data_IF_661180073927
#
_entry.id   IF_661180073927
#
_cell.length_a   1.000
_cell.length_b   1.000
_cell.length_c   1.000
_cell.angle_alpha   90.00
_cell.angle_beta   90.00
_cell.angle_gamma   90.00
#
_symmetry.space_group_name_H-M   'P 1'
#
loop_
_entity.id
_entity.type
_entity.pdbx_description
1 polymer ?
#
# COMPACT_ATOMS: atom_id res chain seq x y z
N UNK A 1 -11.35 -36.23 -22.60
CA UNK A 1 -11.80 -36.35 -20.60
C UNK A 1 -11.46 -35.18 -20.35
N UNK A 2 -12.82 -34.95 -19.62
CA UNK A 2 -12.55 -33.28 -19.10
C UNK A 2 -12.10 -32.51 -18.40
N UNK A 3 -11.27 -31.08 -18.47
CA UNK A 3 -10.92 -30.00 -18.11
C UNK A 3 -11.82 -29.42 -17.49
N UNK A 4 -12.69 -30.23 -16.62
CA UNK A 4 -13.76 -29.32 -15.20
C UNK A 4 -13.14 -30.14 -14.00
N UNK A 5 -12.76 -29.55 -13.17
CA UNK A 5 -12.77 -29.40 -11.51
C UNK A 5 -11.74 -29.60 -10.98
N UNK A 6 -10.94 -27.97 -10.98
CA UNK A 6 -10.34 -27.54 -9.47
C UNK A 6 -10.98 -26.31 -9.45
N UNK A 7 -12.09 -26.20 -9.28
CA UNK A 7 -12.39 -24.99 -8.29
C UNK A 7 -12.79 -25.54 -6.58
N UNK A 8 -11.87 -26.22 -6.21
CA UNK A 8 -11.93 -25.62 -4.88
C UNK A 8 -11.21 -24.93 -4.45
N UNK A 9 -12.29 -23.45 -3.71
CA UNK A 9 -11.42 -22.22 -2.82
C UNK A 9 -10.35 -22.55 -2.41
N UNK A 10 -8.90 -22.47 -2.88
CA UNK A 10 -7.66 -22.37 -2.11
C UNK A 10 -7.52 -21.15 -0.93
N UNK A 11 -8.09 -22.34 0.25
CA UNK A 11 -8.04 -21.26 1.05
C UNK A 11 -6.33 -21.24 2.23
N UNK A 12 -6.05 -19.62 1.88
CA UNK A 12 -5.11 -19.22 2.40
C UNK A 12 -5.15 -18.85 3.87
N UNK A 13 -4.29 -18.71 4.63
CA UNK A 13 -4.10 -18.99 5.97
C UNK A 13 -5.05 -17.09 6.17
N UNK A 14 -5.34 -17.22 7.63
CA UNK A 14 -5.47 -16.12 8.02
C UNK A 14 -4.72 -14.97 8.47
N UNK A 15 -4.87 -13.81 8.64
CA UNK A 15 -3.64 -13.30 8.86
C UNK A 15 -3.75 -13.15 10.20
N UNK A 16 -4.40 -12.82 11.30
CA UNK A 16 -4.10 -13.32 12.56
C UNK A 16 -3.29 -14.62 12.88
N UNK A 17 -3.28 -16.01 12.08
CA UNK A 17 -2.41 -16.58 11.89
C UNK A 17 -0.80 -16.64 11.69
N UNK A 18 -0.80 -15.62 10.84
CA UNK A 18 0.02 -15.26 9.83
C UNK A 18 1.15 -14.37 10.80
N UNK A 19 0.10 -13.22 11.83
CA UNK A 19 0.99 -12.72 12.72
C UNK A 19 1.53 -13.37 13.90
N UNK A 20 1.06 -13.84 14.23
CA UNK A 20 1.11 -15.13 15.20
C UNK A 20 2.59 -16.05 14.74
N UNK A 21 2.85 -17.05 13.95
CA UNK A 21 3.45 -17.17 13.03
C UNK A 21 5.03 -16.33 13.53
N UNK A 22 4.68 -15.00 12.93
CA UNK A 22 5.49 -14.01 12.81
C UNK A 22 6.42 -13.99 14.22
N UNK A 23 5.23 -13.70 15.25
CA UNK A 23 5.52 -13.49 16.89
C UNK A 23 6.43 -14.43 17.27
N UNK A 24 6.23 -15.92 17.19
CA UNK A 24 7.17 -16.56 17.59
C UNK A 24 8.42 -17.42 16.77
N UNK A 25 8.40 -16.25 15.51
CA UNK A 25 9.83 -16.47 14.97
C UNK A 25 10.21 -17.21 14.54
N UNK A 26 8.53 -17.70 13.38
CA UNK A 26 8.31 -18.82 12.29
C UNK A 26 8.90 -17.59 10.86
N UNK A 27 8.98 -18.36 9.51
CA UNK A 27 9.05 -18.15 8.55
C UNK A 27 7.77 -18.33 7.79
N UNK A 28 6.88 -17.17 7.15
CA UNK A 28 5.28 -17.47 6.71
C UNK A 28 6.15 -17.41 4.57
N UNK A 29 4.96 -17.98 4.46
CA UNK A 29 5.01 -17.10 2.41
C UNK A 29 3.74 -15.72 2.44
N UNK A 30 4.19 -15.08 2.05
CA UNK A 30 3.40 -14.08 1.78
C UNK A 30 3.27 -13.73 0.06
N UNK A 31 1.76 -13.85 -0.67
CA UNK A 31 1.82 -13.98 -2.14
C UNK A 31 1.10 -12.70 -2.38
N UNK A 32 2.11 -11.93 -3.44
CA UNK A 32 0.82 -10.92 -4.03
C UNK A 32 0.08 -11.01 -5.31
N UNK A 33 -0.93 -9.73 -6.08
CA UNK A 33 -1.53 -10.07 -7.09
C UNK A 33 -1.11 -10.43 -8.37
N UNK A 34 -1.25 -11.77 -9.25
CA UNK A 34 -1.93 -12.05 -10.30
C UNK A 34 -1.50 -11.14 -11.39
N UNK A 35 -1.55 -9.68 -11.43
CA UNK A 35 -1.72 -8.51 -11.89
C UNK A 35 -0.65 -7.67 -11.62
N UNK A 36 0.06 -8.06 -10.94
CA UNK A 36 1.29 -7.32 -10.52
C UNK A 36 2.58 -8.18 -10.43
N UNK A 37 3.16 -8.78 -9.62
CA UNK A 37 4.45 -9.61 -9.73
C UNK A 37 4.21 -11.13 -10.26
N UNK A 38 3.08 -11.38 -9.38
CA UNK A 38 2.50 -12.63 -9.24
C UNK A 38 3.82 -13.73 -8.91
N UNK A 39 4.19 -13.28 -7.38
CA UNK A 39 5.18 -13.84 -7.21
C UNK A 39 4.68 -14.35 -5.60
N UNK A 40 5.84 -15.08 -4.89
CA UNK A 40 5.47 -15.43 -3.33
C UNK A 40 6.87 -15.30 -2.96
N UNK A 41 7.19 -14.67 -1.72
CA UNK A 41 8.31 -14.43 -0.86
C UNK A 41 7.90 -15.62 0.27
N UNK A 42 9.61 -15.64 0.66
CA UNK A 42 9.45 -16.33 2.24
C UNK A 42 9.91 -14.77 3.26
N UNK A 43 9.01 -14.35 3.99
CA UNK A 43 8.97 -13.42 5.16
C UNK A 43 9.40 -14.50 6.36
N UNK A 44 10.24 -13.67 7.33
CA UNK A 44 9.95 -13.24 8.78
C UNK A 44 10.52 -11.94 9.18
N UNK A 45 10.39 -11.52 10.89
CA UNK A 45 10.68 -10.46 11.62
C UNK A 45 12.14 -10.69 11.10
N UNK A 46 12.45 -9.34 10.85
CA UNK A 46 14.42 -8.83 11.25
C UNK A 46 14.61 -8.96 12.85
N UNK A 47 14.14 -8.87 13.73
CA UNK A 47 14.45 -8.76 15.00
C UNK A 47 14.46 -10.00 15.51
N UNK A 48 13.97 -11.48 14.89
CA UNK A 48 13.57 -12.58 15.41
C UNK A 48 14.77 -13.67 14.30
N UNK A 49 15.53 -12.93 13.50
CA UNK A 49 16.14 -13.67 12.24
C UNK A 49 17.57 -14.40 12.91
N UNK A 50 17.64 -15.46 12.48
CA UNK A 50 18.80 -16.63 13.21
C UNK A 50 19.35 -17.05 11.61
N UNK A 51 20.99 -17.22 11.86
CA UNK A 51 21.26 -17.91 10.91
C UNK A 51 21.04 -19.54 10.04
N UNK A 52 20.22 -20.28 10.83
CA UNK A 52 19.30 -21.17 10.49
C UNK A 52 17.87 -20.52 9.41
N UNK A 53 16.94 -19.53 9.97
CA UNK A 53 16.94 -18.70 9.17
C UNK A 53 17.17 -18.14 7.37
N UNK A 54 18.32 -17.59 8.00
CA UNK A 54 19.07 -16.73 6.27
C UNK A 54 19.25 -18.26 5.87
N UNK A 55 20.28 -19.57 5.83
CA UNK A 55 20.45 -20.46 5.66
C UNK A 55 18.87 -21.18 4.83
N UNK A 56 17.83 -21.20 5.55
CA UNK A 56 16.49 -21.69 5.02
C UNK A 56 16.34 -21.10 3.87
N UNK A 57 16.32 -19.92 3.85
CA UNK A 57 15.79 -18.97 2.74
C UNK A 57 17.13 -18.81 1.67
N UNK A 58 17.85 -18.80 2.04
CA UNK A 58 19.19 -19.03 0.97
C UNK A 58 19.15 -20.18 0.03
N UNK A 59 18.26 -21.73 0.94
CA UNK A 59 18.40 -22.41 0.30
C UNK A 59 17.27 -23.03 -0.68
N UNK A 60 16.14 -22.22 0.04
CA UNK A 60 15.02 -22.87 -0.39
C UNK A 60 13.82 -21.76 -1.16
N UNK A 61 14.60 -20.39 -0.67
CA UNK A 61 13.57 -19.02 -1.89
C UNK A 61 14.61 -19.53 -2.64
N UNK A 62 15.94 -18.95 -2.48
CA UNK A 62 16.95 -18.68 -4.04
C UNK A 62 16.81 -17.11 -4.29
N UNK A 63 16.11 -16.71 -4.07
CA UNK A 63 16.13 -15.21 -4.51
C UNK A 63 17.19 -14.56 -3.31
N UNK A 64 16.80 -12.99 -3.66
CA UNK A 64 17.83 -12.14 -2.90
C UNK A 64 17.47 -11.65 -1.72
N UNK A 65 18.19 -12.15 -0.85
CA UNK A 65 18.08 -12.14 0.88
C UNK A 65 17.88 -10.46 0.64
N UNK A 66 16.57 -9.98 1.20
CA UNK A 66 16.34 -8.27 1.47
C UNK A 66 16.26 -7.94 2.84
N UNK A 67 16.20 -6.72 3.06
CA UNK A 67 15.96 -6.23 4.52
C UNK A 67 15.07 -5.06 4.46
N UNK A 68 13.84 -5.28 4.48
CA UNK A 68 12.61 -3.84 4.31
C UNK A 68 12.63 -3.32 6.05
N UNK A 69 13.07 -2.18 5.80
CA UNK A 69 13.51 -1.20 6.61
C UNK A 69 12.36 -0.44 6.99
N UNK A 70 11.75 0.57 7.55
CA UNK A 70 10.74 1.94 8.05
C UNK A 70 11.75 2.46 7.55
N UNK A 71 11.29 3.77 7.15
CA UNK A 71 12.00 5.34 5.95
C UNK A 71 12.73 5.75 7.63
N UNK A 72 11.87 6.06 8.71
CA UNK A 72 12.40 6.48 9.80
C UNK A 72 13.94 5.88 10.21
N UNK A 73 14.16 4.49 10.41
CA UNK A 73 15.28 3.61 10.90
C UNK A 73 16.52 3.69 9.61
N UNK A 74 15.83 3.66 8.20
CA UNK A 74 17.01 3.69 7.00
C UNK A 74 17.43 5.04 7.21
N UNK A 75 16.64 5.97 7.45
CA UNK A 75 17.30 7.59 8.19
C UNK A 75 18.40 7.84 9.39
N UNK A 76 17.95 6.89 9.86
CA UNK A 76 18.53 7.12 11.45
C UNK A 76 19.92 6.35 11.33
N UNK A 77 19.95 5.44 10.11
CA UNK A 77 21.01 4.30 9.77
C UNK A 77 22.38 5.12 8.64
N UNK A 78 21.44 6.10 7.95
CA UNK A 78 22.19 7.11 6.42
C UNK A 78 22.54 5.99 5.54
N UNK A 79 21.14 5.14 5.62
CA UNK A 79 21.16 4.61 4.03
C UNK A 79 20.52 5.60 2.98
N UNK A 80 21.07 5.88 2.10
CA UNK A 80 20.80 6.73 0.98
C UNK A 80 20.06 5.31 -0.14
N UNK A 81 19.07 6.10 -1.69
CA UNK A 81 19.12 5.21 -1.96
C UNK A 81 20.64 4.50 -3.14
N UNK A 82 20.05 3.22 -3.74
CA UNK A 82 21.37 2.64 -4.26
C UNK A 82 21.33 3.52 -5.44
N UNK A 83 20.27 4.21 -6.21
CA UNK A 83 20.23 4.84 -7.84
C UNK A 83 19.52 6.53 -6.89
N UNK A 84 20.05 7.38 -7.84
CA UNK A 84 19.68 8.87 -7.68
C UNK A 84 18.34 8.78 -8.40
N UNK A 85 18.26 7.70 -9.64
CA UNK A 85 16.89 7.63 -10.26
C UNK A 85 16.37 6.02 -10.50
N UNK A 86 15.31 5.65 -9.85
CA UNK A 86 14.93 4.56 -9.89
C UNK A 86 13.71 4.56 -11.08
N UNK A 87 14.41 3.41 -12.22
CA UNK A 87 14.05 3.17 -13.15
C UNK A 87 13.26 1.74 -13.86
N UNK A 88 13.29 0.86 -12.11
CA UNK A 88 12.65 -0.59 -12.08
C UNK A 88 11.07 -0.33 -12.34
N UNK A 89 10.69 -1.61 -12.82
CA UNK A 89 9.55 -2.05 -13.28
C UNK A 89 8.66 -1.63 -12.65
N UNK A 90 8.85 -1.77 -10.98
CA UNK A 90 8.41 -2.06 -9.73
C UNK A 90 8.69 -0.39 -8.78
N UNK A 91 9.34 0.07 -9.17
CA UNK A 91 10.27 0.71 -8.22
C UNK A 91 11.07 0.17 -6.55
N UNK A 92 11.21 -0.70 -6.55
CA UNK A 92 11.67 -1.55 -5.23
C UNK A 92 12.79 -0.72 -4.73
N UNK A 93 12.84 -0.11 -3.49
CA UNK A 93 13.56 0.79 -3.33
C UNK A 93 14.52 0.47 -2.49
N UNK A 94 15.64 -0.25 -3.20
CA UNK A 94 17.14 -0.31 -2.72
C UNK A 94 17.76 0.86 -2.20
N UNK A 95 18.28 0.50 -1.29
CA UNK A 95 19.38 1.82 -0.46
C UNK A 95 20.95 0.55 -0.81
N UNK A 96 22.08 1.68 -0.59
CA UNK A 96 23.39 0.64 -0.41
C UNK A 96 23.32 -0.66 0.04
N UNK A 97 24.16 -1.16 -0.20
CA UNK A 97 24.13 -2.41 0.56
C UNK A 97 25.28 -2.39 1.92
N UNK A 98 24.88 -3.25 2.92
CA UNK A 98 25.40 -3.23 4.21
C UNK A 98 26.23 -4.33 4.78
N UNK A 99 27.19 -4.08 5.64
CA UNK A 99 27.48 -5.65 6.55
C UNK A 99 27.67 -4.91 8.00
N UNK A 100 27.85 -5.88 8.81
CA UNK A 100 27.87 -4.71 10.08
C UNK A 100 29.84 -4.96 10.53
N UNK A 101 30.17 -4.04 10.94
CA UNK A 101 31.83 -4.24 11.06
C UNK A 101 31.70 -4.62 12.81
N UNK A 102 33.00 -5.45 13.10
CA UNK A 102 32.64 -6.38 14.31
C UNK A 102 31.71 -7.21 14.76
N UNK A 103 31.46 -7.75 15.90
CA UNK A 103 30.22 -8.69 16.56
C UNK A 103 30.37 -9.83 15.91
N UNK A 104 31.97 -10.52 15.62
CA UNK A 104 32.09 -11.74 14.95
C UNK A 104 32.18 -12.22 13.64
N UNK A 105 31.26 -10.82 13.24
CA UNK A 105 31.66 -10.36 11.51
C UNK A 105 32.47 -10.60 10.97
N UNK A 106 32.89 -11.38 9.82
CA UNK A 106 34.11 -11.79 8.96
C UNK A 106 33.69 -11.10 7.89
N UNK A 107 33.30 -11.80 6.66
CA UNK A 107 33.52 -11.43 5.45
C UNK A 107 31.93 -11.13 4.85
N UNK A 108 30.98 -10.80 5.68
CA UNK A 108 29.65 -10.68 5.42
C UNK A 108 28.48 -11.23 4.83
N UNK A 109 29.28 -12.43 4.19
CA UNK A 109 28.11 -13.31 3.25
C UNK A 109 27.51 -14.01 4.13
N UNK A 110 28.25 -14.72 5.09
CA UNK A 110 27.90 -16.21 5.73
C UNK A 110 26.18 -15.95 6.01
N UNK A 111 25.50 -16.95 6.49
CA UNK A 111 24.77 -17.08 7.39
C UNK A 111 24.49 -16.44 8.52
N UNK A 112 26.03 -16.83 9.18
CA UNK A 112 25.58 -15.76 10.17
C UNK A 112 26.06 -14.85 10.10
N UNK A 113 26.82 -13.92 9.46
CA UNK A 113 27.17 -12.22 9.49
C UNK A 113 25.97 -11.88 8.93
N UNK A 114 25.34 -12.09 7.82
CA UNK A 114 23.89 -12.05 8.02
C UNK A 114 22.77 -11.60 8.77
N UNK A 115 22.78 -12.64 9.30
CA UNK A 115 21.68 -13.22 10.47
C UNK A 115 21.67 -11.73 11.82
N UNK A 116 23.03 -11.71 12.46
CA UNK A 116 23.94 -10.43 12.82
C UNK A 116 23.46 -9.33 12.46
N UNK A 117 24.21 -8.98 11.60
CA UNK A 117 23.73 -7.48 10.57
C UNK A 117 22.62 -6.90 10.38
N UNK A 118 21.88 -8.05 10.12
CA UNK A 118 20.51 -7.75 10.03
C UNK A 118 19.33 -7.19 11.68
N UNK A 119 19.90 -8.91 12.58
CA UNK A 119 19.55 -7.77 14.01
C UNK A 119 20.07 -6.98 14.38
N UNK A 120 21.25 -6.05 13.80
CA UNK A 120 21.91 -4.73 14.58
C UNK A 120 20.91 -3.80 13.48
N UNK A 121 20.53 -3.94 12.03
CA UNK A 121 19.69 -3.12 11.59
C UNK A 121 18.23 -2.85 12.44
N UNK A 122 17.83 -3.38 12.90
CA UNK A 122 16.38 -3.03 13.83
C UNK A 122 17.13 -2.78 15.36
N UNK A 123 18.64 -2.75 16.11
CA UNK A 123 18.67 -2.82 17.18
C UNK A 123 19.17 -1.30 17.57
N UNK A 124 18.28 0.02 17.96
CA UNK A 124 17.99 1.02 18.19
C UNK A 124 20.14 1.58 18.73
N UNK A 125 20.56 0.96 19.41
CA UNK A 125 21.50 0.90 19.87
C UNK A 125 22.99 0.91 18.77
N UNK A 126 22.62 0.58 17.38
CA UNK A 126 23.22 0.57 16.34
C UNK A 126 23.06 2.09 15.79
N UNK A 127 24.76 2.32 15.10
CA UNK A 127 25.09 3.47 14.32
C UNK A 127 25.64 3.36 12.81
N UNK A 128 25.05 4.59 12.03
CA UNK A 128 25.31 4.22 10.61
C UNK A 128 27.13 3.93 10.68
N UNK A 129 27.91 4.38 11.89
CA UNK A 129 29.28 4.26 12.07
C UNK A 129 29.61 2.49 12.13
N UNK A 130 28.99 1.75 12.26
CA UNK A 130 28.82 0.94 12.34
C UNK A 130 28.73 -0.38 11.95
N UNK A 131 28.41 0.33 10.50
CA UNK A 131 27.83 -0.23 9.03
C UNK A 131 29.24 0.30 7.93
N UNK A 132 29.54 -0.88 7.50
CA UNK A 132 30.45 -1.13 6.18
C UNK A 132 29.52 -1.06 5.37
N UNK A 133 30.15 -0.19 3.91
CA UNK A 133 29.55 -0.46 2.59
C UNK A 133 30.42 -0.52 1.51
N UNK A 134 30.30 -1.33 0.49
CA UNK A 134 29.10 -1.75 0.29
C UNK A 134 29.47 -2.59 1.14
N UNK A 135 28.08 -3.64 0.98
CA UNK A 135 28.21 -4.80 2.18
C UNK A 135 27.20 -6.01 1.09
N UNK A 136 27.00 -7.39 1.84
CA UNK A 136 25.88 -8.23 1.17
C UNK A 136 24.52 -8.21 2.22
N UNK A 137 23.92 -7.47 3.05
CA UNK A 137 22.75 -7.02 3.66
C UNK A 137 22.27 -6.07 2.50
N UNK A 138 21.27 -6.35 1.90
CA UNK A 138 20.42 -5.35 1.05
C UNK A 138 18.72 -4.87 1.23
N UNK A 139 19.31 -3.66 2.42
CA UNK A 139 18.17 -2.90 3.02
C UNK A 139 16.95 -2.38 1.86
N UNK A 140 15.57 -2.17 1.75
CA UNK A 140 14.63 -2.10 1.45
C UNK A 140 14.07 -1.05 1.81
N UNK A 141 14.16 0.40 1.55
CA UNK A 141 12.88 1.64 1.92
C UNK A 141 11.86 1.25 1.55
N UNK A 142 11.36 0.48 3.25
CA UNK A 142 9.96 0.60 2.88
C UNK A 142 8.98 1.95 2.57
N UNK A 143 7.75 2.17 1.99
CA UNK A 143 7.19 3.35 1.79
C UNK A 143 6.22 3.24 3.25
N UNK A 144 6.12 4.79 4.25
CA UNK A 144 4.98 4.83 5.27
C UNK A 144 3.72 4.60 4.64
N UNK A 145 3.48 3.96 5.75
CA UNK A 145 2.04 3.48 4.98
C UNK A 145 1.91 1.72 4.91
N UNK A 146 3.38 1.78 4.39
CA UNK A 146 2.94 0.27 4.43
C UNK A 146 2.26 -0.56 2.88
N UNK A 147 1.68 -1.71 3.30
CA UNK A 147 0.70 -2.37 2.19
C UNK A 147 -0.65 -1.33 2.12
N UNK A 148 -0.43 -0.40 2.82
CA UNK A 148 -2.15 0.75 2.50
C UNK A 148 -1.36 1.50 1.76
N UNK A 149 0.05 1.87 1.27
CA UNK A 149 0.38 2.74 0.33
C UNK A 149 1.39 1.95 -0.33
N UNK A 150 2.01 0.80 -0.46
CA UNK A 150 2.12 -0.10 -2.27
C UNK A 150 1.93 -1.68 -1.23
N UNK A 151 1.44 -2.11 -2.37
CA UNK A 151 0.81 -3.27 -2.34
C UNK A 151 1.90 -4.49 -2.33
N UNK A 152 3.41 -4.17 -2.09
CA UNK A 152 4.42 -4.62 -2.19
C UNK A 152 5.13 -5.72 -0.97
N UNK A 153 5.63 -6.98 -1.58
CA UNK A 153 6.49 -7.66 -0.59
C UNK A 153 7.24 -6.78 1.06
N UNK A 154 7.88 -5.74 0.70
CA UNK A 154 8.97 -4.92 0.89
C UNK A 154 7.72 -4.22 2.86
N UNK A 155 6.90 -3.95 1.66
CA UNK A 155 5.98 -3.01 2.71
C UNK A 155 4.84 -4.52 3.85
N UNK A 156 4.35 -5.49 2.92
CA UNK A 156 3.82 -6.58 3.84
C UNK A 156 4.79 -6.86 4.86
N UNK A 157 6.24 -7.13 4.40
CA UNK A 157 7.28 -7.62 5.34
C UNK A 157 7.22 -6.69 7.13
N UNK A 158 7.54 -5.57 6.51
CA UNK A 158 7.53 -4.42 7.73
C UNK A 158 6.51 -4.47 8.77
N UNK A 159 5.30 -4.25 7.88
CA UNK A 159 4.07 -4.49 8.40
C UNK A 159 3.15 -5.48 9.36
N UNK A 160 3.91 -7.26 8.46
CA UNK A 160 3.56 -8.37 9.70
C UNK A 160 4.41 -8.05 10.63
N UNK A 161 5.77 -7.61 10.88
CA UNK A 161 6.58 -7.70 11.91
C UNK A 161 6.39 -6.47 12.86
N UNK A 162 5.85 -5.60 12.57
CA UNK A 162 5.39 -4.35 13.30
C UNK A 162 3.67 -5.08 14.24
N UNK A 163 2.61 -5.35 13.11
CA UNK A 163 1.44 -5.98 13.87
C UNK A 163 2.11 -7.37 15.19
N UNK A 164 2.83 -8.46 14.90
CA UNK A 164 3.42 -8.74 15.47
C UNK A 164 3.79 -8.67 16.87
N UNK A 165 4.79 -7.35 16.76
CA UNK A 165 4.92 -6.82 17.94
C UNK A 165 6.63 -6.31 18.04
N UNK A 166 7.14 -6.69 16.78
CA UNK A 166 8.49 -6.78 16.10
C UNK A 166 8.96 -5.00 15.76
N UNK A 167 10.02 -4.69 16.32
CA UNK A 167 10.39 -3.12 15.12
C UNK A 167 10.18 -3.44 13.69
N UNK A 168 9.44 -2.40 13.62
CA UNK A 168 8.68 -1.97 11.62
C UNK A 168 10.28 -2.64 10.86
N UNK A 169 10.84 -4.14 10.62
CA UNK A 169 11.09 -4.57 9.60
C UNK A 169 11.40 -5.83 9.56
N UNK A 170 11.38 -6.49 8.43
CA UNK A 170 11.81 -7.78 7.83
C UNK A 170 12.69 -8.42 7.16
N UNK A 171 12.70 -9.68 6.69
CA UNK A 171 13.63 -10.42 6.02
C UNK A 171 12.72 -11.07 5.35
N UNK A 172 13.09 -10.52 3.63
CA UNK A 172 12.60 -11.50 2.88
C UNK A 172 13.26 -12.15 1.21
N UNK A 173 12.83 -13.01 0.72
CA UNK A 173 13.45 -13.21 0.02
C UNK A 173 12.75 -13.90 -1.03
N UNK A 174 12.94 -13.79 -2.06
CA UNK A 174 11.56 -14.73 -3.40
C UNK A 174 11.95 -15.92 -3.31
N UNK A 175 11.04 -16.29 -3.51
CA UNK A 175 10.74 -18.02 -4.14
C UNK A 175 10.85 -18.85 -5.80
N UNK A 176 11.62 -19.11 -5.94
CA UNK A 176 12.04 -20.18 -7.40
C UNK A 176 11.65 -21.42 -7.41
N UNK A 177 11.12 -22.09 -8.16
CA UNK A 177 10.98 -23.34 -8.66
C UNK A 177 12.96 -23.80 -8.71
N UNK A 178 13.24 -25.11 -8.87
CA UNK A 178 14.61 -25.72 -8.78
C UNK A 178 14.73 -25.64 -10.17
N UNK A 179 14.05 -24.97 -11.20
CA UNK A 179 14.94 -25.01 -12.43
C UNK A 179 15.14 -23.65 -12.61
N UNK A 180 15.25 -22.95 -11.28
CA UNK A 180 14.96 -21.55 -11.73
C UNK A 180 14.28 -20.38 -12.16
N UNK A 181 13.02 -20.86 -12.58
CA UNK A 181 11.76 -19.82 -12.76
C UNK A 181 11.17 -19.57 -11.12
N UNK A 182 10.22 -18.55 -11.18
CA UNK A 182 9.29 -18.04 -10.28
C UNK A 182 8.65 -19.29 -9.89
N UNK A 183 8.01 -19.55 -8.54
CA UNK A 183 7.40 -19.90 -8.20
C UNK A 183 5.98 -19.32 -8.00
N UNK A 184 4.82 -19.66 -8.63
CA UNK A 184 3.74 -19.32 -8.48
C UNK A 184 2.62 -19.83 -7.37
N UNK A 185 1.55 -19.39 -7.08
CA UNK A 185 0.52 -19.92 -6.23
C UNK A 185 0.69 -21.47 -5.96
N UNK A 186 0.09 -22.27 -7.18
CA UNK A 186 0.19 -24.09 -6.92
C UNK A 186 1.85 -24.56 -6.07
N UNK A 187 2.81 -24.12 -6.59
CA UNK A 187 3.96 -24.50 -6.33
C UNK A 187 4.46 -23.82 -4.96
N UNK A 188 3.88 -22.92 -4.58
CA UNK A 188 4.46 -22.17 -2.67
C UNK A 188 3.47 -22.81 -2.24
N UNK A 189 2.00 -23.48 -2.42
CA UNK A 189 1.24 -24.53 -1.41
C UNK A 189 1.84 -25.58 -0.91
N UNK A 190 2.52 -25.99 -2.36
CA UNK A 190 3.06 -27.58 -1.83
C UNK A 190 4.81 -27.29 -1.13
N UNK A 191 5.20 -25.83 -1.06
CA UNK A 191 6.37 -25.74 -0.52
C UNK A 191 6.02 -25.41 1.13
N UNK A 192 4.86 -24.85 1.48
CA UNK A 192 3.88 -24.50 2.54
C UNK A 192 3.48 -25.66 2.90
N UNK A 193 2.61 -26.65 2.34
CA UNK A 193 2.96 -27.98 2.94
C UNK A 193 3.75 -28.21 3.14
N UNK A 194 5.04 -29.10 2.46
CA UNK A 194 6.31 -29.22 2.97
C UNK A 194 6.92 -29.27 3.97
N UNK A 195 7.05 -27.42 4.33
CA UNK A 195 7.58 -26.94 5.62
C UNK A 195 6.61 -26.16 6.67
N UNK A 196 5.35 -26.54 6.59
CA UNK A 196 4.32 -26.41 7.25
C UNK A 196 4.01 -24.88 7.94
N UNK A 197 4.27 -24.62 6.58
CA UNK A 197 4.28 -22.97 6.93
C UNK A 197 3.13 -22.20 6.31
N UNK A 198 3.18 -21.23 7.39
CA UNK A 198 1.85 -20.40 7.05
C UNK A 198 1.30 -19.63 5.69
N UNK A 199 0.23 -19.59 4.82
CA UNK A 199 0.67 -18.41 3.58
C UNK A 199 -0.68 -17.42 3.98
N UNK A 200 -0.07 -16.67 3.23
CA UNK A 200 -1.06 -15.43 3.14
C UNK A 200 -0.95 -14.77 2.12
N UNK A 201 -2.14 -13.48 1.34
CA UNK A 201 -1.85 -12.78 0.02
C UNK A 201 -1.75 -11.36 0.92
N UNK A 202 -1.00 -10.23 -0.03
CA UNK A 202 -0.82 -9.20 0.14
C UNK A 202 -2.70 -8.47 0.46
N UNK A 203 -3.00 -8.99 -0.42
CA UNK A 203 -4.54 -8.09 -0.19
C UNK A 203 -5.30 -8.49 1.05
N UNK A 204 -5.50 -9.88 1.64
CA UNK A 204 -5.90 -10.29 2.71
C UNK A 204 -5.43 -9.00 4.08
N UNK A 205 -4.28 -8.89 4.08
CA UNK A 205 -2.78 -8.35 4.73
C UNK A 205 -4.12 -6.88 4.83
N UNK A 206 -3.94 -6.22 3.25
CA UNK A 206 -4.68 -4.82 3.44
C UNK A 206 -5.89 -4.63 3.88
N UNK A 207 -6.49 -6.02 3.80
CA UNK A 207 -8.26 -5.68 4.02
C UNK A 207 -8.28 -5.66 5.71
N UNK A 208 -7.43 -6.75 6.26
CA UNK A 208 -7.12 -7.06 7.27
C UNK A 208 -6.90 -5.10 8.53
N UNK A 209 -5.90 -4.62 7.56
CA UNK A 209 -5.34 -3.45 8.40
C UNK A 209 -6.53 -2.45 8.22
N UNK A 210 -7.40 -2.75 6.94
CA UNK A 210 -8.29 -1.33 6.54
C UNK A 210 -9.31 -1.62 7.63
N UNK A 211 -9.86 -2.72 8.17
CA UNK A 211 -10.65 -3.15 9.21
C UNK A 211 -10.11 -2.93 10.67
N UNK A 212 -8.84 -3.14 10.92
CA UNK A 212 -8.37 -2.97 12.52
C UNK A 212 -7.66 -1.65 12.40
N UNK A 213 -7.17 -1.30 11.36
CA UNK A 213 -6.27 -0.10 12.56
C UNK A 213 -7.27 1.43 11.84
N UNK A 214 -7.23 2.78 12.46
CA UNK A 214 -8.17 3.77 12.39
C UNK A 214 -7.12 4.87 11.31
N UNK A 215 -7.40 4.89 10.07
CA UNK A 215 -6.61 5.84 9.22
C UNK A 215 -6.98 6.99 9.38
N UNK A 216 -8.18 7.63 9.61
CA UNK A 216 -8.95 8.48 9.75
C UNK A 216 -9.58 9.29 11.08
N UNK A 217 -9.65 10.56 11.60
CA UNK A 217 -10.26 11.07 12.58
C UNK A 217 -10.81 12.35 12.16
N UNK A 218 -12.07 12.50 12.29
CA UNK A 218 -12.95 13.82 12.82
C UNK A 218 -12.05 14.72 13.14
N UNK A 219 -11.75 15.84 12.56
CA UNK A 219 -11.00 17.05 13.19
C UNK A 219 -11.83 18.30 13.46
N UNK A 220 -12.90 18.37 12.76
CA UNK A 220 -13.78 19.39 12.48
C UNK A 220 -15.36 19.51 11.98
N UNK A 221 -16.55 19.89 12.43
CA UNK A 221 -17.25 20.10 11.46
C UNK A 221 -18.17 20.88 11.52
N UNK A 222 -18.99 21.39 10.59
CA UNK A 222 -19.61 22.88 10.81
C UNK A 222 -20.90 22.69 9.79
N UNK A 223 -21.58 23.62 9.73
CA UNK A 223 -23.00 23.61 8.89
C UNK A 223 -22.66 25.04 7.93
N UNK A 224 -22.55 25.05 6.66
CA UNK A 224 -21.98 25.99 5.60
C UNK A 224 -23.58 26.04 4.74
N UNK A 225 -23.44 27.17 4.67
CA UNK A 225 -24.85 27.41 3.82
C UNK A 225 -24.68 27.93 2.55
N UNK A 226 -24.47 27.91 1.22
CA UNK A 226 -24.21 27.68 0.03
C UNK A 226 -25.47 27.96 -0.91
N UNK A 227 -25.16 28.21 -2.39
CA UNK A 227 -25.70 28.68 -3.04
C UNK A 227 -26.57 27.42 -3.67
N UNK A 228 -25.79 25.89 -3.15
CA UNK A 228 -26.77 24.83 -4.38
C UNK A 228 -27.34 24.03 -2.34
N UNK A 229 -27.62 25.06 -1.24
CA UNK A 229 -28.27 24.58 0.19
C UNK A 229 -27.22 24.61 0.98
N UNK A 230 -27.77 24.21 2.46
CA UNK A 230 -27.00 24.10 3.28
C UNK A 230 -26.27 22.40 3.23
N UNK A 231 -24.91 22.77 3.34
CA UNK A 231 -24.45 21.52 3.52
C UNK A 231 -23.10 21.08 4.81
N UNK A 232 -23.16 19.84 5.24
CA UNK A 232 -22.62 19.85 6.67
C UNK A 232 -20.95 19.25 6.15
N UNK A 233 -20.42 20.70 6.62
CA UNK A 233 -18.43 20.19 6.00
C UNK A 233 -17.87 19.54 7.10
N UNK A 234 -17.44 18.48 6.87
CA UNK A 234 -16.56 17.73 7.71
C UNK A 234 -15.39 17.32 7.64
N UNK A 235 -14.55 18.03 8.12
CA UNK A 235 -12.77 17.75 8.39
C UNK A 235 -12.29 16.59 8.92
N UNK A 236 -11.85 15.82 7.97
CA UNK A 236 -11.16 14.46 8.56
C UNK A 236 -9.58 14.74 8.40
N UNK A 237 -8.90 14.30 9.51
CA UNK A 237 -7.30 14.72 9.65
C UNK A 237 -6.96 12.82 9.53
N UNK A 238 -5.80 12.45 8.56
CA UNK A 238 -5.47 10.99 8.30
C UNK A 238 -4.36 10.95 9.45
N UNK A 239 -4.18 9.54 9.63
CA UNK A 239 -3.25 9.32 10.58
C UNK A 239 -2.88 7.56 10.13
N UNK A 240 -0.96 7.66 10.13
CA UNK A 240 -0.42 9.26 10.37
C UNK A 240 -0.47 9.83 9.26
N UNK A 241 0.38 11.21 8.99
CA UNK A 241 0.61 12.04 7.72
C UNK A 241 0.15 13.47 8.02
N UNK A 242 -1.04 13.46 8.57
CA UNK A 242 -1.62 14.69 9.26
C UNK A 242 -2.59 15.29 7.52
N UNK A 243 -2.57 14.41 6.33
CA UNK A 243 -3.15 15.32 5.41
C UNK A 243 -4.65 15.64 5.98
N UNK A 244 -5.47 16.58 5.45
CA UNK A 244 -6.93 16.80 5.70
C UNK A 244 -7.76 16.61 4.52
N UNK A 245 -8.99 16.03 4.43
CA UNK A 245 -9.92 15.67 3.40
C UNK A 245 -11.13 16.01 4.05
N UNK A 246 -12.02 16.71 2.96
CA UNK A 246 -13.11 17.03 3.05
C UNK A 246 -14.09 16.70 2.68
N UNK A 247 -15.34 16.07 3.56
CA UNK A 247 -16.39 15.69 3.05
C UNK A 247 -17.76 16.75 2.94
N UNK A 248 -18.56 16.66 1.97
CA UNK A 248 -19.51 17.73 1.57
C UNK A 248 -20.87 17.10 2.32
N UNK A 249 -21.56 17.10 3.23
CA UNK A 249 -22.84 16.16 3.58
C UNK A 249 -24.34 16.87 3.45
N UNK A 250 -25.03 16.39 2.03
CA UNK A 250 -26.45 16.71 2.50
C UNK A 250 -27.44 16.02 2.66
N UNK A 251 -28.50 16.27 3.55
CA UNK A 251 -29.59 15.50 4.05
C UNK A 251 -28.53 14.18 5.05
N UNK A 252 -29.71 13.30 5.31
CA UNK A 252 -29.35 12.13 6.19
C UNK A 252 -29.77 10.89 5.61
N UNK A 253 -29.02 9.76 6.18
CA UNK A 253 -29.79 8.58 5.42
C UNK A 253 -29.18 7.11 6.22
N UNK A 254 -29.89 5.96 6.67
CA UNK A 254 -29.78 4.92 7.13
C UNK A 254 -28.81 3.87 6.43
N UNK A 255 -27.92 3.24 7.10
CA UNK A 255 -26.96 1.97 6.78
C UNK A 255 -27.55 1.75 5.40
N UNK A 256 -28.42 1.06 5.65
CA UNK A 256 -29.83 0.38 4.56
C UNK A 256 -29.47 0.97 2.93
N UNK A 257 -29.72 2.27 2.97
CA UNK A 257 -29.98 3.29 1.94
C UNK A 257 -29.28 3.37 0.98
N UNK A 258 -29.03 3.65 -0.26
CA UNK A 258 -28.14 4.00 -1.45
C UNK A 258 -28.22 5.33 -1.31
N UNK A 259 -26.21 5.94 -1.17
CA UNK A 259 -26.29 7.07 -0.93
C UNK A 259 -25.67 7.96 -2.18
N UNK A 260 -25.85 8.70 -3.04
CA UNK A 260 -24.72 9.29 -4.00
C UNK A 260 -24.16 10.23 -3.34
N UNK A 261 -22.95 9.40 -4.23
CA UNK A 261 -21.93 9.84 -3.38
C UNK A 261 -20.81 10.03 -4.92
N UNK A 262 -20.30 11.46 -4.99
CA UNK A 262 -19.24 11.66 -5.22
C UNK A 262 -17.78 11.74 -4.70
N UNK A 263 -16.23 10.91 -5.47
CA UNK A 263 -15.21 10.93 -4.52
C UNK A 263 -13.86 11.78 -5.83
N UNK A 264 -13.60 13.10 -5.40
CA UNK A 264 -12.80 13.63 -6.16
C UNK A 264 -11.27 13.21 -5.47
N UNK A 265 -10.45 13.26 -6.43
CA UNK A 265 -9.10 13.27 -5.89
C UNK A 265 -8.37 14.65 -6.20
N UNK A 266 -8.23 15.55 -5.42
CA UNK A 266 -7.64 16.95 -4.94
C UNK A 266 -6.27 17.13 -5.56
N UNK A 267 -5.76 17.08 -5.94
CA UNK A 267 -3.99 17.63 -5.96
C UNK A 267 -3.92 19.38 -6.98
N UNK A 268 -3.16 19.79 -6.34
CA UNK A 268 -2.81 21.37 -6.98
C UNK A 268 -2.66 21.26 -8.64
N UNK A 269 -1.76 20.72 -9.20
CA UNK A 269 -1.65 20.54 -10.41
C UNK A 269 -3.14 19.80 -10.99
N UNK A 270 -3.22 18.64 -10.81
CA UNK A 270 -4.40 18.23 -11.17
C UNK A 270 -5.76 18.76 -10.81
N UNK A 271 -6.26 19.72 -10.13
CA UNK A 271 -7.46 20.94 -10.31
C UNK A 271 -6.59 22.13 -10.99
N UNK A 272 -5.59 22.70 -11.16
CA UNK A 272 -5.28 24.34 -11.85
C UNK A 272 -5.55 23.50 -13.32
N UNK A 273 -5.15 22.48 -14.06
CA UNK A 273 -4.63 21.74 -15.16
C UNK A 273 -6.24 21.13 -15.85
N UNK A 274 -6.48 20.31 -14.41
CA UNK A 274 -8.17 19.81 -15.13
C UNK A 274 -9.31 20.87 -15.30
N UNK A 275 -8.51 22.24 -14.65
CA UNK A 275 -10.08 23.20 -15.19
C UNK A 275 -9.77 23.61 -16.35
N UNK A 276 -8.72 23.55 -16.93
CA UNK A 276 -8.70 23.91 -18.62
C UNK A 276 -8.49 23.07 -19.36
N UNK A 277 -8.38 21.70 -19.08
CA UNK A 277 -7.96 20.50 -20.06
C UNK A 277 -9.76 19.45 -19.75
N UNK A 278 -10.35 19.27 -18.47
CA UNK A 278 -10.91 18.42 -18.18
C UNK A 278 -12.26 18.75 -17.11
N UNK A 279 -12.77 20.13 -17.22
CA UNK A 279 -13.48 20.64 -17.16
C UNK A 279 -14.09 20.45 -15.46
N UNK A 280 -12.81 20.17 -14.85
CA UNK A 280 -13.81 19.86 -13.20
C UNK A 280 -14.36 20.57 -12.49
N UNK A 281 -14.41 22.18 -12.72
CA UNK A 281 -14.99 22.97 -12.52
C UNK A 281 -17.04 22.87 -12.49
N UNK A 282 -17.12 22.06 -13.80
CA UNK A 282 -18.43 21.81 -13.84
C UNK A 282 -18.75 20.47 -13.61
N UNK A 283 -17.88 19.61 -13.35
CA UNK A 283 -18.01 18.51 -13.32
C UNK A 283 -18.40 18.88 -11.57
N UNK A 284 -17.50 19.08 -10.92
CA UNK A 284 -18.12 19.38 -9.12
C UNK A 284 -19.35 20.17 -8.89
N UNK A 285 -19.61 20.95 -9.77
CA UNK A 285 -21.14 21.55 -9.85
C UNK A 285 -22.04 20.55 -10.23
N UNK A 286 -21.82 19.98 -11.13
CA UNK A 286 -23.32 18.92 -12.00
C UNK A 286 -23.24 18.08 -10.63
N UNK A 287 -22.22 17.56 -9.59
CA UNK A 287 -22.15 16.51 -8.74
C UNK A 287 -22.98 17.09 -7.62
N UNK A 288 -22.76 18.26 -7.12
CA UNK A 288 -23.48 18.93 -6.15
C UNK A 288 -25.08 19.48 -6.45
N UNK A 289 -25.30 19.83 -7.91
CA UNK A 289 -26.80 20.00 -8.51
C UNK A 289 -27.68 18.97 -8.34
N UNK A 290 -27.00 17.50 -8.40
CA UNK A 290 -27.11 15.84 -8.19
C UNK A 290 -27.57 15.84 -7.09
N UNK A 291 -26.47 16.03 -6.17
CA UNK A 291 -27.02 15.70 -4.84
C UNK A 291 -28.05 16.57 -4.08
N UNK A 292 -28.24 17.82 -4.64
CA UNK A 292 -29.10 18.51 -4.06
C UNK A 292 -30.40 18.52 -4.42
N UNK A 293 -30.35 17.94 -5.87
CA UNK A 293 -31.99 17.73 -6.23
C UNK A 293 -32.24 15.87 -5.94
N UNK A 294 -31.36 15.00 -5.40
CA UNK A 294 -31.82 13.90 -4.67
C UNK A 294 -32.17 14.26 -3.57
N UNK A 295 -31.74 15.29 -2.54
CA UNK A 295 -32.08 15.75 -1.29
C UNK A 295 -31.70 15.17 -0.65
N UNK A 296 -30.82 13.91 -0.56
CA UNK A 296 -29.26 13.45 0.43
C UNK A 296 -28.30 13.20 -0.54
N UNK A 297 -27.07 13.21 -0.21
CA UNK A 297 -25.72 12.53 -0.98
C UNK A 297 -24.48 13.56 -0.32
N UNK A 298 -23.33 12.53 -1.06
CA UNK A 298 -22.12 13.57 -0.51
C UNK A 298 -21.06 13.64 -1.25
N UNK A 299 -20.61 14.51 -1.42
CA UNK A 299 -19.02 14.91 -1.98
C UNK A 299 -18.00 14.98 -1.05
N UNK A 300 -16.99 13.95 -1.44
CA UNK A 300 -15.64 13.14 -0.75
C UNK A 300 -14.91 14.27 -1.55
N UNK A 301 -13.85 15.48 -0.77
CA UNK A 301 -12.46 15.79 -1.39
C UNK A 301 -10.95 15.14 -0.93
N UNK A 302 -10.81 14.22 -1.41
CA UNK A 302 -9.53 13.13 -0.84
C UNK A 302 -8.18 14.18 -1.60
N UNK A 303 -8.07 15.10 -0.58
CA UNK A 303 -7.02 15.70 -0.59
C UNK A 303 -5.57 15.16 -0.98
N UNK A 304 -4.20 15.21 -2.00
CA UNK A 304 -3.46 14.22 -2.25
C UNK A 304 -2.45 15.31 -1.91
N UNK A 305 -1.17 14.67 -0.30
CA UNK A 305 -0.12 15.59 -0.63
C UNK A 305 0.48 16.00 -1.24
N UNK A 306 0.70 17.27 -1.47
CA UNK A 306 1.00 18.48 -1.92
C UNK A 306 2.76 17.59 -2.54
N UNK A 307 2.97 17.52 -3.37
CA UNK A 307 4.49 16.76 -4.00
C UNK A 307 5.02 17.82 -4.48
N UNK A 308 5.50 18.92 -3.88
CA UNK A 308 6.37 19.59 -3.75
C UNK A 308 6.09 20.82 -5.71
N UNK A 309 6.65 22.20 -6.16
CA UNK A 309 6.72 22.41 -7.04
C UNK A 309 7.45 21.44 -8.27
N UNK A 310 7.81 20.73 -7.90
CA UNK A 310 8.61 19.89 -9.05
C UNK A 310 7.97 18.99 -9.04
N UNK A 311 6.21 18.76 -8.67
CA UNK A 311 5.34 17.95 -9.04
C UNK A 311 4.66 18.36 -10.22
N UNK A 312 3.70 19.59 -9.90
CA UNK A 312 3.59 20.33 -11.31
C UNK A 312 4.61 20.82 -12.37
N UNK A 313 6.07 20.87 -12.35
CA UNK A 313 6.94 20.76 -13.49
C UNK A 313 6.71 19.54 -14.16
N UNK A 314 6.85 18.68 -13.60
CA UNK A 314 6.58 17.27 -13.78
C UNK A 314 5.50 17.05 -14.62
N UNK A 315 4.28 17.66 -14.31
CA UNK A 315 2.83 16.93 -15.03
C UNK A 315 2.88 17.94 -16.25
N UNK A 316 3.51 19.43 -16.22
CA UNK A 316 3.34 19.97 -17.49
C UNK A 316 4.52 19.53 -18.63
N UNK A 317 5.68 18.46 -18.25
CA UNK A 317 6.54 18.26 -18.90
C UNK A 317 5.97 16.81 -19.92
N UNK A 318 5.51 16.20 -19.10
CA UNK A 318 4.31 15.09 -19.54
C UNK A 318 2.89 15.24 -20.32
N UNK A 319 2.76 16.58 -19.73
CA UNK A 319 1.30 16.86 -20.91
C UNK A 319 1.89 17.64 -22.55
N UNK A 320 3.73 18.64 -22.33
CA UNK A 320 3.86 18.50 -23.37
C UNK A 320 4.31 17.37 -23.97
N UNK A 321 4.99 16.04 -23.92
CA UNK A 321 5.50 14.95 -24.38
C UNK A 321 4.32 14.09 -24.86
N UNK A 322 3.10 14.39 -24.22
CA UNK A 322 2.00 13.37 -25.00
C UNK A 322 1.17 14.77 -26.21
N UNK A 323 1.29 15.67 -26.07
CA UNK A 323 1.06 16.63 -27.08
C UNK A 323 1.96 16.33 -28.09
N UNK A 324 2.77 16.27 -27.95
CA UNK A 324 4.22 16.02 -29.20
C UNK A 324 4.15 14.37 -29.70
N UNK A 325 3.42 13.71 -28.88
CA UNK A 325 3.39 12.30 -29.66
C UNK A 325 1.98 12.40 -29.98
N UNK A 326 1.21 13.46 -30.07
CA UNK A 326 -0.34 13.38 -30.71
C UNK A 326 -0.99 13.22 -29.93
N UNK A 327 -1.41 12.94 -28.78
CA UNK A 327 -1.89 11.79 -27.52
C UNK A 327 -2.63 12.78 -26.88
N UNK A 328 -3.90 12.28 -26.59
CA UNK A 328 -5.03 13.20 -25.58
C UNK A 328 -4.04 13.66 -24.24
N UNK A 329 -4.17 14.87 -24.47
CA UNK A 329 -3.69 15.08 -23.04
C UNK A 329 -4.52 15.05 -21.78
N UNK A 330 -4.18 13.89 -20.91
CA UNK A 330 -4.39 14.06 -19.59
C UNK A 330 -3.56 13.72 -18.42
N UNK A 331 -4.14 14.52 -17.69
CA UNK A 331 -3.48 14.70 -16.26
C UNK A 331 -3.01 13.50 -15.57
N UNK A 332 -1.98 12.60 -15.33
CA UNK A 332 -2.12 11.30 -14.59
C UNK A 332 -2.91 11.76 -12.97
N UNK A 333 -3.59 11.60 -12.93
CA UNK A 333 -4.59 11.37 -11.24
C UNK A 333 -4.31 9.88 -10.39
N UNK A 334 -2.78 9.63 -9.83
CA UNK A 334 -2.61 8.63 -9.45
C UNK A 334 -3.51 8.30 -7.84
N UNK A 335 -4.66 8.27 -7.84
CA UNK A 335 -5.41 7.55 -6.49
C UNK A 335 -4.72 5.86 -6.12
N UNK A 336 -3.70 6.10 -4.97
CA UNK A 336 -3.11 5.25 -4.17
C UNK A 336 -4.11 4.28 -3.27
N UNK A 337 -3.88 2.92 -3.44
CA UNK A 337 -4.59 1.89 -2.28
C UNK A 337 -4.30 2.51 -1.15
N UNK A 338 -3.71 3.28 -0.68
CA UNK A 338 -4.51 4.17 1.01
C UNK A 338 -5.49 5.10 0.81
N UNK A 339 -5.07 5.78 -0.32
CA UNK A 339 -6.35 7.19 -0.16
C UNK A 339 -7.40 6.42 -0.85
N UNK A 340 -7.94 4.92 -1.23
CA UNK A 340 -9.12 4.15 -1.59
C UNK A 340 -9.40 3.72 0.06
N UNK A 341 -8.08 3.58 0.69
CA UNK A 341 -8.34 2.94 2.14
C UNK A 341 -9.17 4.52 2.92
N UNK A 342 -8.33 5.36 3.17
CA UNK A 342 -8.94 6.56 3.76
C UNK A 342 -10.39 6.75 3.50
N UNK A 343 -10.39 7.30 1.93
CA UNK A 343 -11.87 7.38 1.27
C UNK A 343 -13.15 6.79 1.89
N UNK A 344 -12.80 5.24 1.67
CA UNK A 344 -13.62 4.11 2.23
C UNK A 344 -13.66 3.92 3.52
N UNK A 345 -12.85 4.92 4.53
CA UNK A 345 -12.71 4.92 5.90
C UNK A 345 -13.97 5.67 6.44
N UNK A 346 -13.96 7.56 6.16
CA UNK A 346 -14.53 8.32 5.75
C UNK A 346 -16.13 8.19 5.28
N UNK A 347 -16.11 7.19 4.40
CA UNK A 347 -17.34 6.81 3.50
C UNK A 347 -18.53 6.33 5.08
N UNK A 348 -17.74 5.38 5.42
CA UNK A 348 -18.55 4.47 6.71
C UNK A 348 -18.05 5.00 7.96
N UNK A 349 -17.65 5.84 8.14
CA UNK A 349 -17.41 6.87 9.56
C UNK A 349 -19.11 7.94 8.93
N UNK A 350 -19.52 8.28 8.35
CA UNK A 350 -20.56 9.34 7.48
C UNK A 350 -21.60 7.59 7.30
N UNK A 351 -21.27 6.64 7.98
CA UNK A 351 -22.90 5.47 7.77
C UNK A 351 -23.42 5.29 6.01
N UNK A 352 -22.28 5.23 5.35
CA UNK A 352 -22.65 5.26 4.00
C UNK A 352 -22.06 3.72 3.52
N UNK A 353 -23.00 2.87 3.10
CA UNK A 353 -22.51 1.40 3.00
C UNK A 353 -22.86 1.07 1.74
N UNK A 354 -23.85 1.55 1.08
CA UNK A 354 -24.46 1.47 -0.09
C UNK A 354 -24.24 2.75 -1.26
N UNK A 355 -23.64 2.67 -2.49
CA UNK A 355 -23.24 3.88 -3.01
C UNK A 355 -23.64 3.37 -4.09
N UNK A 356 -24.32 5.24 -4.56
CA UNK A 356 -24.60 5.08 -6.19
C UNK A 356 -23.73 6.45 -6.17
N UNK A 357 -22.14 5.62 -6.83
CA UNK A 357 -21.09 6.27 -7.22
C UNK A 357 -21.49 7.25 -8.55
N UNK A 358 -21.18 9.17 -7.96
CA UNK A 358 -21.29 10.04 -9.79
C UNK A 358 -19.95 9.95 -10.38
N UNK A 359 -19.94 9.10 -11.38
CA UNK A 359 -18.85 8.58 -12.54
C UNK A 359 -18.86 8.85 -13.70
N UNK A 360 -18.29 9.76 -14.79
CA UNK A 360 -18.10 9.02 -16.01
C UNK A 360 -17.07 8.48 -16.64
N UNK A 361 -16.08 7.31 -15.50
CA UNK A 361 -15.35 6.72 -15.80
C UNK A 361 -15.66 5.54 -15.13
N UNK A 362 -16.39 4.77 -15.23
CA UNK A 362 -16.79 3.60 -14.39
C UNK A 362 -15.37 2.83 -14.41
N UNK A 363 -14.66 2.40 -13.39
CA UNK A 363 -13.43 1.22 -13.11
C UNK A 363 -14.02 -0.01 -12.06
N UNK A 364 -13.41 -0.97 -12.11
CA UNK A 364 -13.87 -2.41 -11.40
C UNK A 364 -12.83 -1.77 -10.60
N UNK A 365 -13.60 -1.25 -8.64
CA UNK A 365 -12.82 -1.35 -8.32
C UNK A 365 -12.73 -2.04 -6.82
N UNK A 366 -11.38 -2.83 -6.86
CA UNK A 366 -11.43 -4.44 -6.27
C UNK A 366 -11.19 -3.86 -4.73
N UNK A 367 -11.90 -4.27 -3.89
CA UNK A 367 -11.21 -4.09 -2.19
C UNK A 367 -12.37 -3.27 -1.58
N UNK A 368 -13.51 -2.67 -2.59
CA UNK A 368 -14.56 -2.37 -1.41
C UNK A 368 -15.51 -2.68 -0.31
N UNK A 369 -15.41 -4.05 -1.04
CA UNK A 369 -15.93 -5.13 0.04
C UNK A 369 -15.65 -5.06 1.38
N UNK A 370 -14.44 -5.00 1.07
CA UNK A 370 -13.68 -5.56 2.32
C UNK A 370 -13.85 -4.14 3.44
N UNK A 371 -14.18 -3.30 2.91
CA UNK A 371 -14.38 -1.99 3.98
C UNK A 371 -16.14 -2.22 4.51
N UNK A 372 -17.03 -2.86 4.00
CA UNK A 372 -18.29 -2.90 3.97
C UNK A 372 -18.95 -1.88 2.98
N UNK A 373 -18.41 -1.62 2.16
CA UNK A 373 -18.99 -0.79 0.73
C UNK A 373 -19.51 -1.49 -0.01
N UNK A 374 -20.44 -1.20 -1.10
CA UNK A 374 -21.39 -1.68 -2.23
C UNK A 374 -21.21 -0.36 -2.82
N UNK A 375 -21.00 -0.63 -4.26
CA UNK A 375 -21.33 0.38 -5.68
C UNK A 375 -22.85 -0.83 -6.10
N UNK A 376 -23.55 -0.01 -5.96
CA UNK A 376 -24.54 -0.72 -6.19
C UNK A 376 -25.34 -0.10 -7.87
N UNK A 377 -24.38 1.29 -7.53
CA UNK A 377 -24.68 1.93 -9.17
C UNK A 377 -24.07 2.65 -9.48
N UNK A 378 -23.53 2.95 -10.98
CA UNK A 378 -22.54 4.25 -11.15
C UNK A 378 -23.47 4.89 -12.17
N UNK A 379 -23.70 6.43 -11.51
CA UNK A 379 -24.66 7.64 -12.20
C UNK A 379 -23.97 8.40 -12.44
N UNK A 380 -23.60 8.65 -14.27
CA UNK A 380 -22.95 9.32 -14.91
C UNK A 380 -23.41 10.68 -14.68
N UNK A 381 -22.96 12.10 -15.35
CA UNK A 381 -23.04 13.38 -14.26
C UNK A 381 -22.67 14.15 -15.91
#
# INVERSE_FOLDING_TARGET
MDAQTIDKTIQLNTIPEAIEAIRNGEVIIVVDDEDRENEGDFICAAQSVTPEIINFMATHGRGLICTPLDERRADELDLPMMVSSNTALHETAFTVSVDLIGNGCTTGISAYDRATGIRALVDPATKSTDLARPGHIFPLRAKQGGVLRRTGHTEAAVDLARLAGFSPAGVLVEVLNDDGTMARLPELLKIAAKFSLKIISIDDLVAYRMQNERLVKRASSLQMPTQFGTFEVIAYQQVPGGEVHLAFKHGDWTAEEPVLVRVHSSSEAGDILGTLFQDHGMQHRQAIEAIQKEGKGLVLFMRQADKSDAALLEALHQLEKQGAEGKEMKIPVEMTQRDFGVGAQILRDLGVCKLRLLTNHPRRRVGLIGYGLEIVENVPF
#
